data_IF_067468161780
#
_entry.id   IF_067468161780
#
_cell.length_a   1.000
_cell.length_b   1.000
_cell.length_c   1.000
_cell.angle_alpha   90.00
_cell.angle_beta   90.00
_cell.angle_gamma   90.00
#
_symmetry.space_group_name_H-M   'P 1'
#
loop_
_entity.id
_entity.type
_entity.pdbx_description
1 polymer ?
#
# COMPACT_ATOMS: atom_id res chain seq x y z
N UNK A 1 -8.34 -0.25 33.52
CA UNK A 1 -9.25 -0.05 32.04
C UNK A 1 -10.51 -0.50 32.48
N UNK A 2 -11.32 0.93 32.35
CA UNK A 2 -12.81 1.03 32.53
C UNK A 2 -13.47 0.09 31.61
N UNK A 3 -14.28 -0.94 31.44
CA UNK A 3 -14.74 -1.75 30.55
C UNK A 3 -15.85 -0.43 29.68
N UNK A 4 -15.58 -0.39 28.34
CA UNK A 4 -16.88 0.19 27.76
C UNK A 4 -17.85 -0.16 27.33
N UNK A 5 -18.09 -1.26 27.82
CA UNK A 5 -19.39 -2.55 27.61
C UNK A 5 -19.30 -3.20 26.42
N UNK A 6 -18.19 -3.19 25.72
CA UNK A 6 -17.61 -4.01 24.35
C UNK A 6 -17.16 -5.03 24.76
N UNK A 7 -16.80 -5.67 26.18
CA UNK A 7 -16.42 -6.67 26.46
C UNK A 7 -17.52 -7.50 27.37
N UNK A 8 -18.12 -8.98 27.31
CA UNK A 8 -18.56 -9.90 27.95
C UNK A 8 -17.76 -10.39 29.18
N UNK A 9 -17.59 -9.60 30.44
CA UNK A 9 -16.61 -10.54 31.45
C UNK A 9 -16.87 -12.01 31.96
N UNK A 10 -18.67 -12.25 32.03
CA UNK A 10 -19.15 -13.36 32.17
C UNK A 10 -18.34 -14.46 31.40
N UNK A 11 -18.53 -14.38 30.37
CA UNK A 11 -18.14 -15.37 29.32
C UNK A 11 -16.97 -14.95 29.04
N UNK A 12 -16.02 -14.16 29.43
CA UNK A 12 -14.48 -13.40 28.93
C UNK A 12 -14.38 -13.55 27.10
N UNK A 13 -15.67 -12.42 26.63
CA UNK A 13 -16.06 -12.78 25.24
C UNK A 13 -16.34 -11.17 24.84
N UNK A 14 -15.37 -10.97 23.79
CA UNK A 14 -15.94 -9.52 22.75
C UNK A 14 -16.95 -9.69 22.06
N UNK A 15 -17.93 -8.80 22.38
CA UNK A 15 -19.25 -8.54 21.49
C UNK A 15 -19.02 -8.41 20.11
N UNK A 16 -17.82 -7.77 19.31
CA UNK A 16 -17.48 -7.72 18.18
C UNK A 16 -15.85 -8.10 18.15
N UNK A 17 -15.67 -9.38 17.22
CA UNK A 17 -14.71 -9.90 17.15
C UNK A 17 -14.34 -10.10 15.66
N UNK A 18 -13.22 -9.73 15.32
CA UNK A 18 -12.61 -9.31 14.12
C UNK A 18 -11.76 -10.66 14.37
N UNK A 19 -11.69 -11.75 12.79
CA UNK A 19 -10.28 -12.51 12.61
C UNK A 19 -10.35 -12.73 11.39
N UNK A 20 -8.75 -13.27 10.72
CA UNK A 20 -8.28 -13.35 9.56
C UNK A 20 -9.17 -14.71 9.51
N UNK A 21 -9.49 -15.14 8.12
CA UNK A 21 -9.25 -16.85 7.27
C UNK A 21 -8.55 -17.03 6.69
N UNK A 22 -7.14 -17.82 7.12
CA UNK A 22 -6.40 -17.84 6.09
C UNK A 22 -6.26 -18.52 5.00
N UNK A 23 -7.37 -19.66 5.03
CA UNK A 23 -7.83 -19.98 3.29
C UNK A 23 -8.35 -19.43 2.55
N UNK A 24 -9.50 -18.49 2.14
CA UNK A 24 -9.86 -17.56 2.14
C UNK A 24 -9.10 -15.89 1.79
N UNK A 25 -8.57 -15.68 2.65
CA UNK A 25 -7.40 -14.16 3.00
C UNK A 25 -8.42 -13.22 2.98
N UNK A 26 -9.54 -13.53 3.81
CA UNK A 26 -10.95 -12.88 4.03
C UNK A 26 -11.23 -12.43 5.47
N UNK A 27 -11.48 -11.25 5.75
CA UNK A 27 -12.04 -10.38 7.42
C UNK A 27 -12.92 -11.36 7.56
N UNK A 28 -12.91 -12.19 8.80
CA UNK A 28 -14.25 -12.73 9.28
C UNK A 28 -14.66 -11.69 10.66
N UNK A 29 -15.96 -11.26 10.62
CA UNK A 29 -16.10 -10.16 11.66
C UNK A 29 -17.59 -10.70 12.37
N UNK A 30 -17.16 -11.49 13.48
CA UNK A 30 -18.09 -12.16 14.53
C UNK A 30 -19.08 -10.88 15.12
N UNK A 31 -20.44 -10.85 15.39
CA UNK A 31 -21.03 -9.46 15.94
C UNK A 31 -22.37 -10.45 16.95
N UNK A 32 -22.03 -10.29 18.32
CA UNK A 32 -22.81 -10.90 19.06
C UNK A 32 -24.04 -9.84 19.52
N UNK A 33 -25.04 -10.12 20.18
CA UNK A 33 -25.82 -9.43 20.93
C UNK A 33 -27.08 -8.08 19.76
N UNK A 34 -27.21 -7.18 19.80
CA UNK A 34 -27.95 -6.23 19.65
C UNK A 34 -26.61 -5.12 18.74
N UNK A 35 -25.47 -5.44 18.87
CA UNK A 35 -24.18 -4.82 17.95
C UNK A 35 -24.60 -4.85 16.95
N UNK A 36 -24.32 -3.46 16.26
CA UNK A 36 -24.02 -3.23 14.57
C UNK A 36 -22.29 -3.14 14.05
N UNK A 37 -22.05 -3.33 13.16
CA UNK A 37 -20.77 -2.53 12.59
C UNK A 37 -20.73 -1.58 11.09
N UNK A 38 -20.67 -0.10 11.12
CA UNK A 38 -21.16 0.60 10.53
C UNK A 38 -19.79 1.03 9.68
N UNK A 39 -19.89 0.30 8.22
CA UNK A 39 -18.82 0.56 7.38
C UNK A 39 -19.37 1.81 5.91
N UNK A 40 -20.28 2.40 6.01
CA UNK A 40 -21.13 2.99 5.58
C UNK A 40 -19.93 4.42 5.54
N UNK A 41 -19.03 4.99 6.51
CA UNK A 41 -18.36 5.83 6.76
C UNK A 41 -17.01 6.05 5.56
N UNK A 42 -17.24 6.96 5.14
CA UNK A 42 -15.41 6.94 4.11
C UNK A 42 -14.16 6.98 4.21
N UNK A 43 -14.27 7.45 5.90
CA UNK A 43 -13.20 7.12 6.72
C UNK A 43 -12.87 5.55 7.33
N UNK A 44 -13.73 4.98 6.86
CA UNK A 44 -13.88 3.56 7.57
C UNK A 44 -12.57 2.30 7.02
N UNK A 45 -12.36 1.83 8.00
CA UNK A 45 -11.13 0.68 7.52
C UNK A 45 -11.72 -0.47 6.73
N UNK A 46 -12.98 -0.65 6.57
CA UNK A 46 -13.34 -1.43 5.20
C UNK A 46 -12.73 -1.98 3.94
N UNK A 47 -12.17 -0.63 3.46
CA UNK A 47 -11.32 -1.24 2.65
C UNK A 47 -10.10 -2.45 2.87
N UNK A 48 -9.10 -1.97 3.92
CA UNK A 48 -8.25 -2.71 4.22
C UNK A 48 -8.67 -4.13 4.38
N UNK A 49 -9.36 -4.15 5.36
CA UNK A 49 -10.38 -5.75 5.66
C UNK A 49 -11.36 -6.45 4.62
N UNK A 50 -11.14 -5.50 3.55
CA UNK A 50 -12.04 -6.26 2.30
C UNK A 50 -13.93 -6.14 2.33
N UNK A 51 -14.10 -5.28 3.15
CA UNK A 51 -15.59 -5.29 3.57
C UNK A 51 -16.11 -4.24 2.12
N UNK A 52 -17.68 -4.65 1.93
CA UNK A 52 -18.42 -3.15 1.48
C UNK A 52 -18.71 -2.36 1.98
N UNK A 53 -19.44 -1.29 1.26
CA UNK A 53 -20.08 -0.13 2.02
C UNK A 53 -21.33 -0.36 2.84
N UNK A 54 -21.29 -1.12 4.18
CA UNK A 54 -22.85 -1.62 4.43
C UNK A 54 -22.63 -1.53 5.93
N UNK A 55 -23.90 -1.61 6.50
CA UNK A 55 -23.90 -1.98 8.06
C UNK A 55 -24.03 -3.54 8.35
N UNK A 56 -22.80 -3.92 9.29
CA UNK A 56 -23.31 -5.80 9.03
C UNK A 56 -23.81 -5.80 10.81
N UNK A 57 -24.78 -7.07 11.29
CA UNK A 57 -25.23 -7.01 12.33
C UNK A 57 -25.59 -8.75 12.31
N UNK A 58 -25.40 -9.20 11.64
CA UNK A 58 -25.47 -10.67 11.13
C UNK A 58 -24.19 -10.99 12.30
N UNK A 59 -24.61 -12.69 13.19
CA UNK A 59 -23.40 -12.94 13.87
C UNK A 59 -22.36 -13.47 13.30
N UNK A 60 -22.35 -13.66 11.80
CA UNK A 60 -21.12 -14.03 11.26
C UNK A 60 -21.09 -13.58 9.52
N UNK A 61 -20.02 -12.36 9.68
CA UNK A 61 -19.97 -11.97 8.09
C UNK A 61 -18.28 -12.23 8.01
N UNK A 62 -18.11 -12.33 6.45
CA UNK A 62 -17.07 -12.78 5.59
C UNK A 62 -16.94 -11.61 4.63
N UNK A 63 -16.17 -11.07 4.96
CA UNK A 63 -15.69 -10.00 3.76
C UNK A 63 -15.92 -10.34 1.95
N UNK A 64 -16.16 -9.49 1.57
CA UNK A 64 -16.84 -9.87 -0.14
C UNK A 64 -15.47 -9.79 -0.35
N UNK A 65 -14.30 -9.13 -0.25
CA UNK A 65 -13.20 -9.12 -0.73
C UNK A 65 -12.20 -9.27 0.13
N UNK A 66 -10.52 -10.22 -0.71
CA UNK A 66 -9.43 -10.14 0.13
C UNK A 66 -9.15 -9.15 0.98
N UNK A 67 -8.08 -9.60 2.80
CA UNK A 67 -7.59 -7.76 3.43
C UNK A 67 -6.61 -7.97 2.45
N UNK A 68 -6.52 -6.47 2.35
CA UNK A 68 -5.88 -5.74 1.32
C UNK A 68 -4.93 -4.33 2.16
N UNK A 69 -4.06 -5.00 2.92
CA UNK A 69 -2.77 -4.41 3.74
C UNK A 69 -1.95 -3.75 3.14
N UNK A 70 -1.57 -4.14 2.16
CA UNK A 70 -0.63 -4.23 0.88
C UNK A 70 -1.14 -3.36 -0.10
N UNK A 71 -1.23 -1.86 0.14
CA UNK A 71 -1.88 -0.98 -1.17
C UNK A 71 -0.39 -1.05 -2.25
N UNK A 72 0.96 -1.16 -2.14
CA UNK A 72 2.34 -0.65 -2.73
C UNK A 72 2.89 -2.16 -3.07
N UNK A 73 2.63 -2.28 -3.97
CA UNK A 73 3.27 -3.95 -4.77
C UNK A 73 4.36 -3.47 -5.21
N UNK A 74 4.77 -2.40 -6.15
CA UNK A 74 5.80 -2.23 -6.79
C UNK A 74 6.15 -1.00 -6.67
N UNK A 75 7.46 -0.25 -6.83
CA UNK A 75 7.86 0.80 -6.57
C UNK A 75 8.47 1.23 -7.81
N UNK A 76 8.61 2.60 -8.33
CA UNK A 76 9.25 2.81 -9.76
C UNK A 76 9.58 4.40 -9.29
N UNK A 77 11.34 4.49 -9.71
CA UNK A 77 12.00 5.97 -9.68
C UNK A 77 11.78 6.72 -11.31
N UNK A 78 11.05 7.49 -11.20
CA UNK A 78 11.35 8.18 -12.63
C UNK A 78 11.88 9.31 -12.09
N UNK A 79 12.00 10.10 -13.98
CA UNK A 79 13.34 11.12 -14.17
C UNK A 79 12.98 11.59 -15.15
N UNK A 80 12.94 12.98 -14.89
CA UNK A 80 12.45 13.77 -16.17
C UNK A 80 13.78 14.00 -17.83
N UNK A 81 14.60 13.40 -17.10
CA UNK A 81 15.68 14.13 -18.00
C UNK A 81 16.35 12.73 -19.16
N UNK A 82 15.59 11.56 -18.65
CA UNK A 82 16.12 10.38 -19.99
C UNK A 82 15.05 10.39 -20.81
N UNK A 83 15.33 9.21 -22.01
CA UNK A 83 14.70 9.46 -22.81
C UNK A 83 13.94 7.76 -22.71
N UNK A 84 12.63 8.16 -23.34
CA UNK A 84 11.32 7.33 -22.46
C UNK A 84 11.72 5.69 -22.41
N UNK A 85 11.39 5.23 -21.48
CA UNK A 85 11.60 3.62 -21.24
C UNK A 85 9.93 3.01 -21.80
N UNK A 86 9.54 2.16 -21.33
CA UNK A 86 8.33 1.18 -21.25
C UNK A 86 8.24 0.57 -20.38
N UNK A 87 6.90 1.03 -20.12
CA UNK A 87 6.23 0.08 -18.77
C UNK A 87 5.09 -0.37 -19.27
N UNK A 88 4.64 -1.27 -19.40
CA UNK A 88 2.98 -1.90 -19.52
C UNK A 88 2.90 -1.29 -20.69
N UNK A 89 3.39 -1.25 -22.04
CA UNK A 89 3.26 -0.56 -22.95
C UNK A 89 2.80 0.74 -23.31
N UNK A 90 3.10 1.54 -22.66
CA UNK A 90 3.03 2.91 -22.44
C UNK A 90 4.38 3.27 -22.20
N UNK A 91 4.68 4.37 -22.38
CA UNK A 91 6.20 5.15 -22.77
C UNK A 91 6.09 5.68 -21.25
N UNK A 92 7.12 5.38 -20.47
CA UNK A 92 7.63 6.45 -19.34
C UNK A 92 8.82 6.62 -19.13
N UNK A 93 9.27 7.82 -18.36
CA UNK A 93 10.74 8.00 -17.77
C UNK A 93 11.37 7.30 -16.76
N UNK A 94 10.89 5.97 -16.62
CA UNK A 94 10.88 4.77 -15.33
C UNK A 94 12.69 4.26 -15.82
N UNK A 95 13.55 4.89 -14.30
CA UNK A 95 15.15 4.37 -14.81
C UNK A 95 15.48 3.44 -13.43
N UNK A 96 13.95 2.85 -12.69
CA UNK A 96 14.45 1.35 -11.63
C UNK A 96 12.91 1.04 -11.41
N UNK A 97 12.48 -0.06 -11.21
CA UNK A 97 11.70 -0.29 -10.58
C UNK A 97 12.18 -1.96 -9.72
N UNK A 98 11.26 -1.48 -8.54
CA UNK A 98 11.63 -2.64 -7.51
C UNK A 98 10.33 -2.93 -6.76
N UNK A 99 10.54 -3.86 -5.91
CA UNK A 99 9.32 -4.21 -5.52
C UNK A 99 10.00 -4.45 -3.63
N UNK A 100 8.82 -3.97 -2.95
CA UNK A 100 9.08 -3.57 -1.23
C UNK A 100 9.70 -4.81 -0.76
N UNK A 101 10.69 -5.31 -0.23
CA UNK A 101 11.18 -6.44 0.24
C UNK A 101 10.94 -6.28 1.75
N UNK A 102 10.42 -4.93 2.75
CA UNK A 102 10.42 -5.06 4.25
C UNK A 102 8.84 -4.78 4.08
N UNK A 103 8.28 -5.01 5.41
CA UNK A 103 6.80 -4.92 5.81
C UNK A 103 6.63 -3.20 5.92
N UNK A 104 5.56 -2.47 5.59
CA UNK A 104 4.95 -1.04 6.28
C UNK A 104 5.50 -0.86 7.47
N UNK A 105 6.45 0.55 7.30
CA UNK A 105 6.81 1.21 8.03
C UNK A 105 8.31 0.85 8.66
N UNK A 106 8.76 0.06 7.45
CA UNK A 106 10.56 -0.34 7.72
C UNK A 106 10.83 0.86 6.68
N UNK A 107 12.36 0.52 6.75
CA UNK A 107 13.41 1.36 6.03
C UNK A 107 13.31 0.66 4.65
N UNK A 108 13.06 0.68 3.44
CA UNK A 108 13.88 0.15 2.59
C UNK A 108 15.18 0.88 1.88
N UNK A 109 16.12 0.34 1.99
CA UNK A 109 17.63 0.12 1.39
C UNK A 109 17.33 -1.04 -0.11
N UNK A 110 17.45 -0.25 -1.22
CA UNK A 110 17.71 -0.85 -2.58
C UNK A 110 19.12 -0.76 -3.27
N UNK A 111 19.79 -1.53 -3.56
CA UNK A 111 20.44 -1.66 -4.45
C UNK A 111 20.77 -2.12 -5.58
N UNK A 112 20.21 -1.50 -7.06
CA UNK A 112 20.94 -2.40 -8.13
C UNK A 112 21.95 -3.52 -8.15
N UNK A 113 21.43 -4.66 -8.49
CA UNK A 113 22.83 -5.72 -8.71
C UNK A 113 23.39 -5.52 -9.94
N UNK A 114 22.56 -5.17 -10.95
CA UNK A 114 23.11 -4.41 -11.92
C UNK A 114 22.57 -3.12 -12.29
N UNK A 115 23.79 -2.38 -12.90
CA UNK A 115 23.59 -1.27 -13.37
C UNK A 115 23.30 -1.13 -14.79
N UNK A 116 21.55 -0.59 -14.91
CA UNK A 116 21.30 -0.38 -16.52
C UNK A 116 21.84 1.17 -16.95
N UNK A 117 22.19 1.34 -18.19
CA UNK A 117 22.75 2.97 -18.57
C UNK A 117 21.50 3.53 -19.36
N UNK A 118 20.76 4.14 -19.17
CA UNK A 118 19.69 5.16 -20.00
C UNK A 118 19.77 6.01 -20.51
N UNK A 119 20.34 6.32 -21.77
CA UNK A 119 20.35 8.25 -22.46
C UNK A 119 19.92 8.90 -22.02
N UNK A 120 20.58 9.93 -21.34
CA UNK A 120 20.32 11.46 -21.54
C UNK A 120 19.79 12.45 -22.51
N UNK A 121 18.80 12.74 -22.61
CA UNK A 121 18.14 13.42 -23.84
C UNK A 121 18.68 15.12 -23.82
N UNK A 122 19.49 15.40 -22.84
CA UNK A 122 19.55 16.78 -22.81
C UNK A 122 20.73 16.86 -22.70
N UNK A 123 21.59 17.78 -23.60
CA UNK A 123 23.13 18.03 -23.31
C UNK A 123 23.47 18.58 -22.13
N UNK A 124 22.45 19.77 -21.78
CA UNK A 124 23.17 19.92 -20.16
C UNK A 124 22.21 20.02 -19.47
N UNK A 125 21.98 19.74 -18.37
CA UNK A 125 21.27 19.55 -17.19
C UNK A 125 21.03 20.59 -16.29
N UNK A 126 20.24 21.44 -16.67
CA UNK A 126 19.95 22.48 -15.54
C UNK A 126 19.15 21.98 -14.08
N UNK A 127 18.44 21.22 -14.44
CA UNK A 127 17.59 20.70 -13.36
C UNK A 127 16.95 19.37 -13.18
N UNK A 128 16.86 18.37 -12.54
CA UNK A 128 15.95 17.18 -12.82
C UNK A 128 15.33 17.11 -11.90
N UNK A 129 14.05 16.77 -11.82
CA UNK A 129 12.79 16.40 -11.45
C UNK A 129 12.89 14.34 -11.35
N UNK A 130 13.00 14.20 -10.18
CA UNK A 130 12.49 12.67 -9.58
C UNK A 130 11.66 12.39 -9.00
N UNK A 131 10.22 11.30 -8.87
CA UNK A 131 9.36 10.82 -8.36
C UNK A 131 9.48 9.36 -8.27
N UNK A 132 9.10 9.30 -6.88
CA UNK A 132 8.50 7.71 -6.76
C UNK A 132 7.23 7.34 -6.83
N UNK A 133 6.42 6.49 -7.51
CA UNK A 133 5.26 6.68 -8.07
C UNK A 133 5.08 4.84 -7.52
N UNK A 134 3.76 4.56 -7.28
CA UNK A 134 3.57 3.25 -6.88
C UNK A 134 3.07 2.85 -8.66
N UNK A 135 2.34 1.20 -9.03
CA UNK A 135 2.76 0.30 -9.70
C UNK A 135 1.26 1.07 -10.54
N UNK A 136 0.79 2.52 -9.84
CA UNK A 136 -0.53 2.45 -10.48
C UNK A 136 -0.24 4.27 -11.32
N UNK A 137 1.28 4.31 -11.03
CA UNK A 137 1.63 5.43 -11.48
C UNK A 137 1.18 6.89 -9.95
N UNK A 138 0.60 6.48 -9.14
CA UNK A 138 0.76 7.50 -8.25
C UNK A 138 2.14 7.97 -7.22
N UNK A 139 1.87 8.96 -6.90
CA UNK A 139 3.12 9.22 -5.89
C UNK A 139 2.98 8.73 -4.91
N UNK A 140 4.19 7.81 -4.18
CA UNK A 140 4.15 7.45 -3.16
C UNK A 140 4.16 8.83 -1.66
N UNK A 141 3.04 8.20 -1.05
CA UNK A 141 3.17 9.76 0.31
C UNK A 141 4.47 8.47 1.33
N UNK A 142 5.00 9.52 1.43
CA UNK A 142 6.32 9.05 2.18
C UNK A 142 5.96 9.28 4.03
N UNK A 143 4.79 9.63 3.67
CA UNK A 143 4.65 10.74 5.28
C UNK A 143 5.65 11.70 6.40
N UNK A 144 6.06 11.67 5.52
CA UNK A 144 7.32 12.90 5.96
C UNK A 144 8.68 12.48 5.93
N UNK A 145 8.83 11.23 5.59
CA UNK A 145 9.99 10.42 5.97
C UNK A 145 11.15 10.70 4.86
N UNK A 146 12.29 10.98 4.36
CA UNK A 146 13.27 11.42 3.87
C UNK A 146 13.32 10.49 2.69
N UNK A 147 13.62 11.07 1.16
CA UNK A 147 14.04 10.06 0.47
C UNK A 147 15.44 10.09 -0.26
N UNK A 148 16.55 9.41 -0.44
CA UNK A 148 17.49 10.05 -0.92
C UNK A 148 17.76 8.81 -1.77
N UNK A 149 18.29 8.98 -2.98
CA UNK A 149 18.49 8.59 -4.31
C UNK A 149 19.64 9.15 -4.83
N UNK A 150 20.65 8.13 -5.45
CA UNK A 150 21.78 8.60 -6.22
C UNK A 150 21.75 7.78 -7.54
N UNK A 151 22.09 8.83 -8.00
CA UNK A 151 22.49 8.70 -9.53
C UNK A 151 24.05 8.84 -10.17
N UNK A 152 24.28 7.53 -11.28
CA UNK A 152 25.50 7.40 -11.71
C UNK A 152 25.86 7.73 -13.43
N UNK A 153 25.84 9.03 -13.40
CA UNK A 153 26.16 9.38 -14.60
C UNK A 153 27.67 9.61 -15.05
N UNK A 154 27.03 8.90 -16.32
CA UNK A 154 28.89 8.67 -17.47
C UNK A 154 28.62 9.41 -18.96
N UNK A 155 29.68 9.29 -19.57
CA UNK A 155 29.42 9.56 -21.14
C UNK A 155 29.09 8.64 -21.93
N UNK A 156 29.22 8.15 -22.89
CA UNK A 156 28.22 7.13 -23.46
C UNK A 156 30.19 6.33 -24.46
#
# INVERSE_FOLDING_TARGET
MKDNGHYDSANEKYHIRIKANSNTLRAMLNISGNYKVDFTTSNSIRTVLGFNKNVYSASYNESENIVNIINISSLRVTCDIIGSSYFNGKTENTIYSFFPNVGPGYKIIEVPVNLVYLPITLNKIPAMETKLIDQNGKLVNLRGEELSIRFHIREA
#
